data_IF_315166708501
#
_entry.id   IF_315166708501
#
_cell.length_a   1.000
_cell.length_b   1.000
_cell.length_c   1.000
_cell.angle_alpha   90.00
_cell.angle_beta   90.00
_cell.angle_gamma   90.00
#
_symmetry.space_group_name_H-M   'P 1'
#
loop_
_entity.id
_entity.type
_entity.pdbx_description
1 polymer ?
#
# COMPACT_ATOMS: atom_id res chain seq x y z
N UNK A 1 12.34 8.18 27.35
CA UNK A 1 12.82 6.88 26.91
C UNK A 1 11.06 6.01 26.41
N UNK A 2 11.48 5.41 25.00
CA UNK A 2 10.28 4.30 24.17
C UNK A 2 10.99 3.14 24.41
N UNK A 3 10.70 2.40 25.24
CA UNK A 3 10.86 0.85 25.35
C UNK A 3 9.68 -0.18 24.42
N UNK A 4 11.02 -0.19 23.35
CA UNK A 4 10.36 -1.32 22.65
C UNK A 4 10.53 -2.55 23.19
N UNK A 5 9.05 -3.07 23.73
CA UNK A 5 8.79 -4.21 23.77
C UNK A 5 8.36 -5.30 22.93
N UNK A 6 9.63 -6.47 22.92
CA UNK A 6 9.49 -7.61 22.35
C UNK A 6 7.88 -8.46 21.91
N UNK A 7 7.04 -7.96 21.47
CA UNK A 7 6.10 -8.91 21.39
C UNK A 7 6.59 -10.39 20.66
N UNK A 8 6.16 -11.59 21.22
CA UNK A 8 6.68 -12.77 20.84
C UNK A 8 5.68 -13.00 19.41
N UNK A 9 6.44 -13.79 18.38
CA UNK A 9 5.77 -14.09 16.95
C UNK A 9 4.45 -15.21 17.63
N UNK A 10 3.09 -15.03 17.50
CA UNK A 10 2.15 -15.72 16.78
C UNK A 10 0.95 -15.76 15.71
N UNK A 11 1.02 -16.97 15.34
CA UNK A 11 0.62 -17.75 14.51
C UNK A 11 0.38 -17.62 12.99
N UNK A 12 0.95 -18.18 12.18
CA UNK A 12 1.20 -18.23 10.62
C UNK A 12 -0.34 -18.37 10.11
N UNK A 13 -1.47 -18.62 10.86
CA UNK A 13 -2.86 -18.60 10.09
C UNK A 13 -3.70 -17.56 10.51
N UNK A 14 -3.74 -16.37 9.34
CA UNK A 14 -4.37 -15.16 9.45
C UNK A 14 -5.44 -15.61 8.52
N UNK A 15 -6.93 -15.83 9.32
CA UNK A 15 -8.17 -16.54 8.08
C UNK A 15 -8.48 -15.37 7.21
N UNK A 16 -8.54 -16.08 5.84
CA UNK A 16 -8.53 -15.48 4.66
C UNK A 16 -9.48 -14.24 4.29
N UNK A 17 -11.07 -14.71 5.18
CA UNK A 17 -11.41 -14.63 5.72
C UNK A 17 -12.14 -13.11 6.53
N UNK A 18 -11.08 -12.93 7.07
CA UNK A 18 -10.84 -11.26 7.56
C UNK A 18 -10.80 -10.38 6.69
N UNK A 19 -9.24 -10.79 6.07
CA UNK A 19 -9.02 -9.69 4.68
C UNK A 19 -10.16 -9.66 3.61
N UNK A 20 -11.45 -9.90 3.37
CA UNK A 20 -12.12 -10.14 2.45
C UNK A 20 -13.32 -8.99 3.30
N UNK A 21 -13.32 -7.90 3.71
CA UNK A 21 -14.20 -7.02 4.67
C UNK A 21 -15.36 -6.23 4.13
N UNK A 22 -16.81 -7.44 4.39
CA UNK A 22 -17.93 -7.49 4.07
C UNK A 22 -18.28 -6.46 5.12
N UNK A 23 -19.27 -5.02 4.56
CA UNK A 23 -19.30 -3.43 5.48
C UNK A 23 -20.00 -4.28 6.28
N UNK A 24 -20.32 -4.68 8.21
CA UNK A 24 -21.43 -4.15 8.97
C UNK A 24 -20.91 -3.37 9.88
N UNK A 25 -21.89 -2.25 9.37
CA UNK A 25 -21.72 -1.09 10.97
C UNK A 25 -22.19 -1.27 11.81
N UNK A 26 -21.17 -1.80 13.07
CA UNK A 26 -21.19 -1.49 14.06
C UNK A 26 -20.57 -0.50 14.64
N UNK A 27 -21.52 0.71 15.52
CA UNK A 27 -21.16 1.86 16.33
C UNK A 27 -21.09 0.96 17.47
N UNK A 28 -19.26 1.08 18.06
CA UNK A 28 -19.08 1.45 19.53
C UNK A 28 -17.20 1.48 19.28
N UNK A 29 -16.75 3.03 19.60
CA UNK A 29 -15.86 3.69 20.09
C UNK A 29 -14.48 2.93 19.78
N UNK A 30 -14.06 1.70 19.00
CA UNK A 30 -12.71 1.42 18.60
C UNK A 30 -12.02 1.53 17.72
N UNK A 31 -10.46 2.43 17.64
CA UNK A 31 -10.11 2.82 16.88
C UNK A 31 -10.10 1.80 15.55
N UNK A 32 -11.10 1.67 14.65
CA UNK A 32 -11.26 0.73 13.14
C UNK A 32 -9.65 0.09 12.67
N UNK A 33 -9.02 -1.18 13.28
CA UNK A 33 -8.23 -1.30 12.17
C UNK A 33 -8.31 -1.20 10.82
N UNK A 34 -6.56 -0.55 9.95
CA UNK A 34 -7.30 -0.47 8.89
C UNK A 34 -7.70 -1.70 7.92
N UNK A 35 -8.40 -1.13 6.85
CA UNK A 35 -9.00 -2.47 6.38
C UNK A 35 -8.03 -2.96 4.80
N UNK A 36 -6.84 -2.71 5.45
CA UNK A 36 -5.87 -2.95 3.99
C UNK A 36 -4.21 -2.75 4.46
N UNK A 37 -3.47 -3.75 3.83
CA UNK A 37 -1.91 -3.78 4.42
C UNK A 37 -1.39 -2.51 3.90
N UNK A 38 -0.24 -1.92 4.70
CA UNK A 38 0.19 -0.69 4.29
C UNK A 38 1.68 -1.16 4.03
N UNK A 39 2.79 -0.12 4.11
CA UNK A 39 4.41 -0.37 3.69
C UNK A 39 4.84 -1.56 4.41
N UNK A 40 5.46 -1.99 4.04
CA UNK A 40 6.50 -3.28 4.81
C UNK A 40 7.53 -2.48 5.61
N UNK A 41 7.59 -2.99 7.15
CA UNK A 41 8.85 -2.27 7.58
C UNK A 41 9.95 -3.94 7.80
N UNK A 42 10.98 -3.62 7.55
CA UNK A 42 11.81 -4.84 8.57
C UNK A 42 12.17 -4.45 9.55
N UNK A 43 12.51 -5.73 9.87
CA UNK A 43 13.14 -6.07 11.68
C UNK A 43 14.34 -4.91 11.76
N UNK A 44 14.76 -4.22 12.61
CA UNK A 44 15.56 -3.23 12.70
C UNK A 44 16.92 -3.87 13.24
N UNK A 45 18.28 -4.12 12.92
CA UNK A 45 19.03 -4.57 13.57
C UNK A 45 20.60 -3.32 14.76
N UNK A 46 19.65 -3.50 15.63
CA UNK A 46 19.35 -2.35 16.92
C UNK A 46 21.38 -2.73 17.30
N UNK A 47 21.53 -1.63 17.33
CA UNK A 47 23.41 -1.42 18.23
C UNK A 47 23.73 0.06 17.58
N UNK A 48 25.26 -0.08 18.06
CA UNK A 48 25.99 1.20 17.26
C UNK A 48 27.14 1.01 16.57
N UNK A 49 26.83 1.43 15.56
CA UNK A 49 27.42 1.10 14.55
C UNK A 49 28.44 2.43 13.79
N UNK A 50 29.67 1.21 14.09
CA UNK A 50 31.09 2.32 13.86
C UNK A 50 31.43 2.81 12.67
N UNK A 51 30.93 2.07 11.44
CA UNK A 51 31.14 2.15 10.06
C UNK A 51 29.94 3.00 9.65
N UNK A 52 30.36 3.53 8.16
CA UNK A 52 29.26 4.52 7.52
C UNK A 52 27.81 3.69 6.86
N UNK A 53 27.53 3.99 7.04
CA UNK A 53 25.55 3.65 6.60
C UNK A 53 25.33 4.23 5.30
N UNK A 54 25.30 3.62 3.89
CA UNK A 54 24.23 4.15 2.97
C UNK A 54 22.69 4.28 3.13
N UNK A 55 22.43 5.31 3.01
CA UNK A 55 20.78 5.40 2.95
C UNK A 55 20.34 5.58 1.52
N UNK A 56 19.80 5.04 1.04
CA UNK A 56 18.95 5.00 -0.51
C UNK A 56 17.53 4.98 -0.41
N UNK A 57 16.39 6.60 -0.99
CA UNK A 57 15.56 5.94 -0.47
C UNK A 57 14.92 6.27 -2.22
N UNK A 58 13.44 6.12 -2.58
CA UNK A 58 12.86 6.07 -3.64
C UNK A 58 12.46 7.92 -3.65
N UNK A 59 12.85 8.66 -4.74
CA UNK A 59 12.33 10.12 -4.69
C UNK A 59 10.69 10.12 -5.12
N UNK A 60 9.76 10.06 -4.15
CA UNK A 60 8.32 9.78 -4.48
C UNK A 60 7.78 8.77 -4.97
N UNK A 61 8.20 7.47 -3.95
CA UNK A 61 7.82 5.99 -4.36
C UNK A 61 6.18 6.40 -4.76
N UNK A 62 5.03 6.62 -4.13
CA UNK A 62 3.81 6.24 -4.24
C UNK A 62 3.33 6.63 -5.43
N UNK A 63 3.99 8.19 -5.42
CA UNK A 63 3.04 9.03 -7.00
C UNK A 63 4.23 8.25 -8.51
N UNK A 64 5.17 7.61 -8.10
CA UNK A 64 5.76 7.11 -9.21
C UNK A 64 5.11 5.86 -9.41
N UNK A 65 5.10 4.90 -8.45
CA UNK A 65 4.01 3.80 -8.70
C UNK A 65 2.75 4.15 -9.53
N UNK A 66 1.87 5.07 -9.05
CA UNK A 66 0.64 5.62 -9.94
C UNK A 66 1.10 6.18 -11.31
N UNK A 67 2.30 6.73 -11.84
CA UNK A 67 2.46 6.79 -12.72
C UNK A 67 2.91 5.81 -13.57
N UNK A 68 3.23 5.16 -13.46
CA UNK A 68 4.20 4.39 -14.23
C UNK A 68 3.04 3.12 -14.42
N UNK A 69 2.40 2.70 -13.30
CA UNK A 69 1.30 1.55 -13.98
C UNK A 69 -0.38 2.22 -14.02
N UNK A 70 -0.06 3.37 -14.97
CA UNK A 70 -1.18 4.37 -14.99
C UNK A 70 -2.79 4.05 -14.09
N UNK A 71 -2.06 4.04 -12.70
CA UNK A 71 -3.25 3.85 -11.79
C UNK A 71 -4.25 5.22 -11.54
N UNK A 72 -5.25 4.81 -12.14
CA UNK A 72 -6.54 6.08 -12.17
C UNK A 72 -7.78 4.94 -11.97
N UNK A 73 -8.98 5.65 -11.28
CA UNK A 73 -10.02 4.92 -11.08
C UNK A 73 -10.95 4.94 -12.72
N UNK A 74 -10.41 5.97 -13.25
CA UNK A 74 -10.89 5.61 -14.77
C UNK A 74 -10.45 4.61 -15.67
N UNK A 75 -8.76 3.65 -15.25
CA UNK A 75 -8.01 3.12 -15.89
C UNK A 75 -7.90 1.71 -15.25
N UNK A 76 -8.19 1.61 -14.20
CA UNK A 76 -7.82 0.39 -13.52
C UNK A 76 -9.03 -0.23 -13.92
N UNK A 77 -9.45 -1.93 -13.90
CA UNK A 77 -10.07 -2.81 -14.14
C UNK A 77 -10.37 -3.25 -13.20
N UNK A 78 -11.86 -3.47 -12.74
CA UNK A 78 -11.94 -4.58 -11.34
C UNK A 78 -12.20 -5.90 -12.18
N UNK A 79 -11.17 -6.67 -11.87
CA UNK A 79 -11.75 -8.30 -11.87
C UNK A 79 -12.35 -8.99 -10.33
N UNK A 80 -13.44 -9.24 -11.08
CA UNK A 80 -14.21 -10.40 -10.13
C UNK A 80 -14.56 -11.57 -10.37
N UNK A 81 -13.04 -12.69 -9.02
CA UNK A 81 -13.49 -13.97 -9.78
C UNK A 81 -14.08 -14.74 -8.73
N UNK A 82 -14.72 -15.82 -9.20
CA UNK A 82 -15.96 -16.26 -8.34
C UNK A 82 -14.89 -17.78 -8.50
N UNK A 83 -14.61 -17.91 -6.73
CA UNK A 83 -13.63 -19.16 -6.52
C UNK A 83 -15.16 -19.81 -5.95
N UNK A 84 -14.75 -21.19 -5.32
CA UNK A 84 -15.87 -21.70 -4.85
C UNK A 84 -15.31 -21.58 -3.20
N UNK A 85 -14.63 -20.76 -3.13
CA UNK A 85 -14.30 -20.04 -1.47
C UNK A 85 -14.96 -18.71 -1.10
N UNK A 86 -15.46 -18.02 -1.78
CA UNK A 86 -16.18 -16.84 -2.28
C UNK A 86 -15.71 -15.92 -3.81
N UNK A 87 -16.16 -14.24 -3.54
CA UNK A 87 -15.66 -13.67 -4.52
C UNK A 87 -14.52 -12.83 -4.15
N UNK A 88 -13.31 -13.14 -5.07
CA UNK A 88 -12.36 -12.31 -4.59
C UNK A 88 -11.98 -11.44 -6.04
N UNK A 89 -11.80 -10.05 -5.32
CA UNK A 89 -11.98 -8.91 -6.27
C UNK A 89 -10.09 -8.40 -6.79
N UNK A 90 -10.21 -8.56 -7.39
CA UNK A 90 -8.70 -8.07 -8.15
C UNK A 90 -8.54 -7.28 -9.14
N UNK A 91 -7.65 -6.43 -8.62
CA UNK A 91 -7.47 -4.94 -9.55
C UNK A 91 -6.04 -5.04 -10.51
N UNK A 92 -6.28 -5.04 -11.89
CA UNK A 92 -5.20 -5.24 -12.57
C UNK A 92 -4.98 -3.80 -13.32
N UNK A 93 -3.56 -3.24 -13.23
CA UNK A 93 -3.30 -2.22 -14.40
C UNK A 93 -3.29 -2.06 -15.70
N UNK A 94 -4.18 -1.23 -16.51
CA UNK A 94 -4.50 -1.45 -17.74
C UNK A 94 -3.08 -1.53 -18.12
N UNK A 95 -2.99 -1.66 -19.62
CA UNK A 95 -2.21 -1.85 -20.70
C UNK A 95 -1.25 -0.72 -20.45
N UNK A 96 -0.08 -1.42 -21.11
CA UNK A 96 1.07 -0.03 -21.45
C UNK A 96 0.59 1.58 -22.24
N UNK A 97 0.12 1.05 -23.16
CA UNK A 97 -0.35 1.38 -24.32
C UNK A 97 -1.42 2.35 -24.11
N UNK A 98 -2.29 2.03 -23.21
CA UNK A 98 -3.61 2.88 -22.93
C UNK A 98 -3.30 4.72 -22.88
N UNK A 99 -4.24 5.30 -22.79
CA UNK A 99 -4.10 6.70 -22.39
C UNK A 99 -3.69 6.93 -21.02
N UNK A 100 -3.13 8.24 -20.49
CA UNK A 100 -2.61 8.12 -19.25
C UNK A 100 -4.15 9.08 -18.45
N UNK A 101 -4.27 8.35 -17.42
CA UNK A 101 -5.56 8.53 -16.83
C UNK A 101 -5.54 9.91 -15.65
N UNK A 102 -6.50 10.89 -15.48
CA UNK A 102 -6.35 11.60 -14.94
C UNK A 102 -5.53 12.39 -13.83
N UNK A 103 -5.56 10.81 -12.81
CA UNK A 103 -4.79 10.97 -11.38
C UNK A 103 -2.99 11.24 -11.96
N UNK A 104 -2.98 10.05 -12.89
CA UNK A 104 -1.34 10.08 -13.03
C UNK A 104 -0.55 11.88 -13.64
N UNK A 105 -1.52 12.21 -14.42
CA UNK A 105 -1.63 13.44 -15.19
C UNK A 105 -1.35 14.53 -13.69
N UNK A 106 -2.35 14.83 -13.40
CA UNK A 106 -2.36 15.52 -11.57
C UNK A 106 -1.31 15.44 -10.53
N UNK A 107 -0.77 14.50 -10.66
CA UNK A 107 0.05 13.98 -9.76
C UNK A 107 1.42 14.19 -10.60
N UNK A 108 1.51 13.96 -11.75
CA UNK A 108 2.66 14.92 -12.37
C UNK A 108 3.21 16.34 -12.35
N UNK A 109 2.07 16.66 -12.52
CA UNK A 109 2.32 18.31 -12.20
C UNK A 109 2.54 18.74 -10.86
N UNK A 110 2.11 18.29 -10.23
CA UNK A 110 2.05 18.39 -8.64
C UNK A 110 3.74 17.77 -7.78
N UNK A 111 4.23 16.92 -8.91
CA UNK A 111 5.96 16.55 -8.54
C UNK A 111 6.37 17.32 -9.29
N UNK A 112 6.54 17.79 -10.58
CA UNK A 112 7.15 18.68 -11.19
C UNK A 112 6.86 20.33 -10.17
N UNK A 113 6.01 20.75 -10.34
CA UNK A 113 5.76 21.77 -9.35
C UNK A 113 6.51 21.80 -7.82
N UNK A 114 6.53 20.95 -7.00
CA UNK A 114 7.79 20.83 -6.19
C UNK A 114 8.82 20.61 -6.21
N UNK A 115 9.28 20.50 -7.37
CA UNK A 115 10.86 20.38 -7.61
C UNK A 115 11.73 21.76 -7.91
N UNK A 116 10.73 22.82 -8.30
CA UNK A 116 10.65 24.03 -8.92
C UNK A 116 11.08 24.77 -7.37
N UNK A 117 11.21 24.67 -6.13
CA UNK A 117 10.69 24.73 -4.95
C UNK A 117 12.15 24.34 -3.76
#
# INVERSE_FOLDING_TARGET
DKQYGKKPIKDENMDLEELLGEGVPNKKGGRKKPAYSGGLVLDPKVGFYDKLILLMDFNSLYPSIIHEYNICFTTVRKIIMISDEGEVVSAEPPDTDEELGILPTEIRKLVESRRDV
#
